data_IF_096533699283
#
_entry.id   IF_096533699283
#
_cell.length_a   1.000
_cell.length_b   1.000
_cell.length_c   1.000
_cell.angle_alpha   90.00
_cell.angle_beta   90.00
_cell.angle_gamma   90.00
#
_symmetry.space_group_name_H-M   'P 1'
#
loop_
_entity.id
_entity.type
_entity.pdbx_description
1 polymer ?
#
# COMPACT_ATOMS: atom_id res chain seq x y z
N UNK A 1 -6.79 -0.19 10.57
CA UNK A 1 -6.65 0.55 11.94
C UNK A 1 -5.76 0.18 13.05
N UNK A 2 -5.78 -1.54 13.07
CA UNK A 2 -5.20 -2.22 13.96
C UNK A 2 -3.93 -2.14 14.24
N UNK A 3 -3.23 -2.28 13.18
CA UNK A 3 -1.41 -2.07 13.23
C UNK A 3 -0.92 -0.77 13.79
N UNK A 4 -1.89 0.12 13.22
CA UNK A 4 -1.03 1.67 13.99
C UNK A 4 -1.36 1.52 15.12
N UNK A 5 -2.74 1.14 15.63
CA UNK A 5 -3.01 0.98 17.38
C UNK A 5 -2.13 -0.02 17.97
N UNK A 6 -1.70 -0.52 17.36
CA UNK A 6 -0.85 -1.40 18.22
C UNK A 6 0.75 -1.26 18.06
N UNK A 7 1.02 -0.23 16.95
CA UNK A 7 2.49 0.02 17.14
C UNK A 7 2.40 1.79 17.82
N UNK A 8 1.15 2.05 18.41
CA UNK A 8 1.05 3.36 19.23
C UNK A 8 1.17 2.59 21.08
N UNK A 9 0.41 1.35 20.86
CA UNK A 9 0.29 1.01 22.01
C UNK A 9 1.72 0.00 22.91
N UNK A 10 2.90 0.16 21.44
CA UNK A 10 4.15 -0.90 21.92
C UNK A 10 4.86 0.56 22.70
N UNK A 11 5.68 -0.28 23.72
CA UNK A 11 6.64 0.62 24.50
C UNK A 11 7.88 0.54 24.02
N UNK A 12 8.30 0.98 22.74
CA UNK A 12 9.65 0.68 22.08
C UNK A 12 10.82 1.29 22.70
N UNK A 13 10.48 1.83 23.53
CA UNK A 13 11.51 2.86 24.38
C UNK A 13 12.33 1.85 24.98
N UNK A 14 11.88 0.95 25.67
CA UNK A 14 12.02 0.25 26.77
C UNK A 14 12.65 -0.74 26.02
N UNK A 15 12.88 -1.12 24.83
CA UNK A 15 13.25 -2.44 24.19
C UNK A 15 14.31 -2.36 24.46
N UNK A 16 15.36 -3.09 24.84
CA UNK A 16 17.24 -3.11 24.61
C UNK A 16 17.76 -3.49 23.65
N UNK A 17 16.60 -4.19 22.52
CA UNK A 17 17.19 -4.90 21.05
C UNK A 17 15.98 -4.44 20.66
N UNK A 18 16.24 -4.93 18.83
CA UNK A 18 15.28 -4.98 18.10
C UNK A 18 14.63 -6.27 18.22
N UNK A 19 15.35 -7.71 18.74
CA UNK A 19 14.44 -8.80 19.00
C UNK A 19 13.10 -8.70 20.03
N UNK A 20 13.55 -7.80 20.95
CA UNK A 20 12.59 -7.18 21.92
C UNK A 20 11.35 -6.78 21.57
N UNK A 21 11.95 -5.36 20.23
CA UNK A 21 10.46 -5.40 20.07
C UNK A 21 10.04 -5.69 18.93
N UNK A 22 10.41 -7.12 18.40
CA UNK A 22 9.80 -8.37 17.34
C UNK A 22 8.48 -8.74 18.57
N UNK A 23 9.30 -9.25 19.57
CA UNK A 23 8.25 -10.38 20.36
C UNK A 23 6.67 -9.01 20.50
N UNK A 24 6.80 -7.46 20.54
CA UNK A 24 5.91 -7.17 20.73
C UNK A 24 4.70 -7.00 19.65
N UNK A 25 5.19 -7.32 18.60
CA UNK A 25 4.03 -8.04 17.43
C UNK A 25 4.19 -8.90 17.38
N UNK A 26 4.20 -10.23 18.12
CA UNK A 26 3.82 -11.59 17.92
C UNK A 26 2.45 -11.82 17.45
N UNK A 27 1.75 -11.50 17.67
CA UNK A 27 0.10 -11.34 18.15
C UNK A 27 0.02 -10.90 16.17
N UNK A 28 0.60 -10.42 15.61
CA UNK A 28 0.29 -10.25 13.99
C UNK A 28 0.08 -11.20 13.27
N UNK A 29 1.23 -12.90 13.55
CA UNK A 29 0.89 -13.79 13.07
C UNK A 29 1.67 -13.45 11.51
N UNK A 30 2.41 -12.56 11.22
CA UNK A 30 3.16 -12.23 10.05
C UNK A 30 4.05 -11.62 10.32
N UNK A 31 5.08 -12.65 10.02
CA UNK A 31 6.27 -12.24 9.43
C UNK A 31 7.07 -11.16 8.53
N UNK A 32 5.81 -11.27 7.54
CA UNK A 32 6.43 -9.97 6.62
C UNK A 32 6.02 -8.31 7.04
N UNK A 33 4.58 -8.67 7.55
CA UNK A 33 4.15 -7.46 8.56
C UNK A 33 5.16 -6.60 9.36
N UNK A 34 5.80 -7.78 10.32
CA UNK A 34 6.61 -7.35 11.55
C UNK A 34 7.84 -7.50 11.18
N UNK A 35 8.03 -8.15 9.89
CA UNK A 35 9.53 -6.90 9.41
C UNK A 35 9.35 -5.47 8.50
N UNK A 36 8.06 -5.45 8.33
CA UNK A 36 7.65 -3.90 7.93
C UNK A 36 7.85 -2.82 8.55
N UNK A 37 7.14 -3.45 9.85
CA UNK A 37 7.39 -2.79 11.33
C UNK A 37 8.43 -2.19 11.86
N UNK A 38 9.12 -3.46 12.06
CA UNK A 38 10.24 -2.98 12.42
C UNK A 38 11.74 -1.96 11.58
N UNK A 39 10.91 -2.15 9.56
CA UNK A 39 12.22 -1.05 8.75
C UNK A 39 11.84 -0.03 9.43
N UNK A 40 10.70 0.85 10.18
CA UNK A 40 10.08 2.29 10.78
C UNK A 40 10.69 2.61 12.19
N UNK A 41 11.87 1.54 12.43
CA UNK A 41 13.00 2.02 14.04
C UNK A 41 13.75 2.79 13.51
N UNK A 42 14.22 3.86 14.54
CA UNK A 42 15.15 4.36 14.28
C UNK A 42 15.83 3.86 16.03
N UNK A 43 17.31 4.72 16.20
CA UNK A 43 17.58 5.28 17.81
C UNK A 43 17.57 6.62 17.82
N UNK A 44 16.88 7.16 18.78
CA UNK A 44 17.31 8.59 19.26
C UNK A 44 18.76 8.86 19.74
N UNK A 45 18.85 10.08 20.05
CA UNK A 45 20.17 10.52 20.78
C UNK A 45 20.58 9.78 22.12
N UNK A 46 19.29 9.35 22.69
CA UNK A 46 19.57 8.50 23.83
C UNK A 46 19.90 6.89 23.83
N UNK A 47 20.30 6.70 22.66
CA UNK A 47 19.87 5.02 22.08
C UNK A 47 18.73 4.50 21.91
N UNK A 48 17.36 5.26 22.94
CA UNK A 48 16.21 4.53 22.94
C UNK A 48 15.85 4.21 21.28
N UNK A 49 14.66 3.14 20.91
CA UNK A 49 14.05 2.47 20.10
C UNK A 49 13.16 3.92 20.11
N UNK A 50 12.78 4.64 18.74
CA UNK A 50 11.56 5.59 18.17
C UNK A 50 11.34 5.06 16.71
N UNK A 51 9.99 5.48 16.49
CA UNK A 51 9.42 5.10 15.57
C UNK A 51 9.30 6.68 13.93
N UNK A 52 9.85 6.20 12.54
CA UNK A 52 10.68 6.95 12.09
C UNK A 52 9.48 7.54 11.52
N UNK A 53 8.16 7.28 11.55
CA UNK A 53 7.00 7.69 10.84
C UNK A 53 5.83 8.26 12.44
N UNK A 54 5.22 9.63 12.13
CA UNK A 54 4.26 9.91 12.68
C UNK A 54 3.28 9.49 12.85
N UNK A 55 2.90 8.01 13.68
CA UNK A 55 2.13 7.56 14.04
C UNK A 55 0.89 8.34 14.59
N UNK A 56 0.76 9.32 15.31
CA UNK A 56 -0.24 9.93 15.61
C UNK A 56 -0.91 11.01 14.71
N UNK A 57 -0.43 11.27 14.21
CA UNK A 57 -0.77 12.17 12.48
C UNK A 57 -0.85 11.06 11.75
N UNK A 58 -0.77 9.98 11.46
CA UNK A 58 -1.13 8.96 10.52
C UNK A 58 -2.46 8.57 11.37
N UNK A 59 -2.82 7.93 12.19
CA UNK A 59 -3.98 7.51 13.02
C UNK A 59 -4.87 8.58 13.12
N UNK A 60 -4.66 9.98 13.42
CA UNK A 60 -5.37 11.09 13.23
C UNK A 60 -6.18 11.31 11.93
N UNK A 61 -5.34 11.19 10.70
CA UNK A 61 -5.91 10.97 9.40
C UNK A 61 -6.39 9.96 8.84
N UNK A 62 -6.58 8.63 9.50
CA UNK A 62 -6.59 7.99 8.62
C UNK A 62 -8.15 7.76 8.07
N UNK A 63 -9.47 8.13 8.54
CA UNK A 63 -10.40 8.61 7.77
C UNK A 63 -10.18 9.22 6.23
N UNK A 64 -9.34 9.96 6.30
CA UNK A 64 -9.40 11.18 5.32
C UNK A 64 -8.50 10.57 4.51
N UNK A 65 -7.39 9.54 4.49
CA UNK A 65 -6.31 8.82 3.96
C UNK A 65 -7.15 7.36 3.08
N UNK A 66 -8.60 6.83 4.06
CA UNK A 66 -9.39 6.29 3.58
C UNK A 66 -10.15 6.43 2.74
N UNK A 67 -10.66 7.77 2.76
CA UNK A 67 -11.56 8.36 1.42
C UNK A 67 -11.49 8.39 0.07
N UNK A 68 -12.75 7.82 -0.52
CA UNK A 68 -12.40 7.51 -2.00
C UNK A 68 -11.98 8.78 -2.88
N UNK A 69 -11.44 9.15 -3.73
CA UNK A 69 -11.08 10.14 -4.60
C UNK A 69 -11.89 9.97 -5.75
N UNK A 70 -12.73 11.00 -5.13
CA UNK A 70 -13.94 11.70 -6.27
C UNK A 70 -13.42 12.37 -6.84
N UNK A 71 -13.81 12.41 -8.75
CA UNK A 71 -13.34 13.49 -9.23
C UNK A 71 -14.34 15.22 -8.84
N UNK A 72 -13.56 16.07 -9.62
CA UNK A 72 -14.34 17.21 -8.95
C UNK A 72 -15.68 17.21 -9.93
N UNK A 73 -16.59 17.60 -9.06
CA UNK A 73 -18.22 17.75 -9.72
C UNK A 73 -17.97 18.88 -11.08
N UNK A 74 -17.37 19.72 -11.13
CA UNK A 74 -17.12 21.05 -11.91
C UNK A 74 -16.37 20.78 -12.84
N UNK A 75 -15.32 19.98 -12.52
CA UNK A 75 -14.42 19.66 -13.74
C UNK A 75 -15.21 17.95 -14.65
N UNK A 76 -15.02 18.29 -16.00
CA UNK A 76 -15.53 16.34 -16.17
C UNK A 76 -14.44 15.37 -16.25
N UNK A 77 -13.95 16.02 -15.45
CA UNK A 77 -12.45 15.29 -14.48
C UNK A 77 -11.96 13.71 -15.30
N UNK A 78 -11.72 13.78 -16.75
CA UNK A 78 -11.41 12.89 -17.50
C UNK A 78 -10.16 12.66 -17.98
N UNK A 79 -9.19 12.42 -17.04
CA UNK A 79 -7.72 12.03 -17.86
C UNK A 79 -7.70 10.75 -19.13
N UNK A 80 -7.01 12.04 -19.80
CA UNK A 80 -6.84 11.29 -21.31
C UNK A 80 -5.84 11.20 -21.61
N UNK A 81 -5.46 10.63 -22.77
CA UNK A 81 -4.55 11.49 -24.01
C UNK A 81 -3.10 10.28 -23.59
N UNK A 82 -3.18 9.16 -22.71
CA UNK A 82 -2.20 8.23 -21.99
C UNK A 82 -3.05 7.01 -22.33
N UNK A 83 -2.58 5.43 -22.17
CA UNK A 83 -2.45 4.28 -22.06
C UNK A 83 -2.57 4.43 -20.47
N UNK A 84 -3.23 4.02 -19.37
CA UNK A 84 -3.42 3.71 -18.22
C UNK A 84 -3.49 1.82 -17.97
N UNK A 85 -3.05 1.61 -16.90
CA UNK A 85 -3.19 -0.11 -16.35
C UNK A 85 -3.07 0.11 -15.35
N UNK A 86 -4.15 -0.45 -14.54
CA UNK A 86 -4.70 -1.03 -13.28
C UNK A 86 -4.14 -2.64 -13.25
N UNK A 87 -3.43 -3.04 -11.72
CA UNK A 87 -2.80 -4.02 -11.93
C UNK A 87 -3.18 -4.66 -10.53
N UNK A 88 -4.41 -5.56 -10.85
CA UNK A 88 -5.59 -6.05 -9.89
C UNK A 88 -4.39 -7.44 -8.96
N UNK A 89 -3.88 -7.70 -7.89
CA UNK A 89 -3.90 -8.66 -7.68
C UNK A 89 -5.05 -10.29 -7.29
N UNK A 90 -4.90 -11.25 -7.89
CA UNK A 90 -5.69 -11.82 -8.54
C UNK A 90 -6.04 -12.66 -6.30
N UNK A 91 -5.28 -12.47 -5.53
CA UNK A 91 -5.74 -12.98 -4.28
C UNK A 91 -6.37 -12.14 -3.03
N UNK A 92 -6.29 -10.82 -3.26
CA UNK A 92 -6.97 -9.19 -2.73
C UNK A 92 -7.74 -8.34 -3.36
N UNK A 93 -8.40 -8.25 -1.87
CA UNK A 93 -9.68 -7.23 -2.29
C UNK A 93 -9.68 -6.20 -2.59
N UNK A 94 -8.07 -5.52 -2.57
CA UNK A 94 -8.17 -4.16 -2.26
C UNK A 94 -8.52 -3.05 -3.89
N UNK A 95 -8.46 -3.93 -5.09
CA UNK A 95 -8.99 -3.58 -6.41
C UNK A 95 -9.90 -4.84 -6.87
N UNK A 96 -11.07 -4.79 -6.79
CA UNK A 96 -11.99 -5.93 -7.37
C UNK A 96 -12.46 -5.07 -9.42
N UNK A 97 -13.00 -6.42 -9.62
CA UNK A 97 -13.89 -5.99 -11.05
C UNK A 97 -14.90 -4.98 -11.40
N UNK A 98 -15.12 -4.87 -10.27
CA UNK A 98 -16.55 -3.70 -10.06
C UNK A 98 -16.01 -1.90 -10.13
N UNK A 99 -15.01 -2.03 -9.78
CA UNK A 99 -13.61 -1.30 -9.58
C UNK A 99 -13.63 -0.07 -10.90
N UNK A 100 -13.53 -1.33 -11.96
CA UNK A 100 -13.43 -0.47 -13.53
C UNK A 100 -13.91 0.49 -14.03
N UNK A 101 -15.40 0.35 -13.06
CA UNK A 101 -16.51 1.21 -13.81
C UNK A 101 -16.20 2.93 -13.05
N UNK A 102 -15.90 3.31 -11.61
CA UNK A 102 -15.49 3.80 -11.22
C UNK A 102 -14.34 4.72 -12.01
N UNK A 103 -13.86 3.79 -11.78
CA UNK A 103 -12.13 3.89 -12.64
C UNK A 103 -12.37 4.67 -13.66
N UNK A 104 -13.10 4.42 -15.25
CA UNK A 104 -13.30 4.33 -16.50
C UNK A 104 -14.09 5.84 -16.25
N UNK A 105 -14.79 6.47 -15.13
CA UNK A 105 -15.37 7.88 -15.01
C UNK A 105 -14.06 8.88 -15.12
N UNK A 106 -12.90 8.29 -14.58
CA UNK A 106 -12.06 9.42 -14.57
C UNK A 106 -10.88 9.03 -15.43
N UNK A 107 -10.27 7.79 -15.87
CA UNK A 107 -9.40 7.17 -16.86
C UNK A 107 -10.08 5.98 -17.92
N UNK A 108 -10.84 6.95 -19.01
CA UNK A 108 -11.33 6.08 -19.71
C UNK A 108 -10.81 5.12 -20.57
N UNK A 109 -9.58 5.33 -20.76
CA UNK A 109 -8.98 4.34 -21.57
C UNK A 109 -8.01 3.55 -20.36
N UNK A 110 -8.93 3.03 -19.30
CA UNK A 110 -8.37 2.14 -17.97
C UNK A 110 -8.29 0.82 -18.69
N UNK A 111 -7.40 -0.13 -18.73
CA UNK A 111 -7.49 -1.33 -18.46
C UNK A 111 -6.66 -2.30 -16.99
N UNK A 112 -8.08 -2.78 -17.01
CA UNK A 112 -7.59 -3.66 -15.48
C UNK A 112 -7.07 -5.43 -15.58
N UNK A 113 -6.08 -5.44 -15.33
CA UNK A 113 -4.68 -6.53 -15.41
C UNK A 113 -4.59 -7.21 -14.43
N UNK A 114 -5.37 -8.47 -14.41
CA UNK A 114 -5.17 -9.34 -13.41
C UNK A 114 -3.69 -10.09 -13.05
N UNK A 115 -2.92 -9.49 -12.07
CA UNK A 115 -1.82 -10.77 -11.46
C UNK A 115 -2.27 -11.62 -11.12
N UNK A 116 -2.02 -12.89 -11.50
CA UNK A 116 -2.14 -13.97 -11.13
C UNK A 116 -1.65 -14.47 -9.76
N UNK A 117 -2.25 -15.49 -9.11
CA UNK A 117 -1.32 -15.95 -7.83
C UNK A 117 -0.87 -14.90 -6.83
N UNK A 118 -1.15 -13.58 -6.81
CA UNK A 118 -0.73 -12.26 -6.02
C UNK A 118 -0.87 -12.06 -4.92
N UNK A 119 -0.59 -11.71 -4.15
CA UNK A 119 -1.77 -10.79 -2.72
C UNK A 119 -1.45 -9.30 -3.20
N UNK A 120 -1.67 -8.70 -1.90
CA UNK A 120 -1.51 -7.23 -2.19
C UNK A 120 0.15 -6.96 -2.49
N UNK A 121 0.82 -7.24 -2.47
CA UNK A 121 2.27 -7.06 -3.03
C UNK A 121 2.87 -8.10 -4.35
N UNK A 122 1.90 -7.74 -5.41
CA UNK A 122 2.11 -7.89 -6.88
C UNK A 122 3.44 -8.46 -6.83
N UNK A 123 4.19 -7.27 -7.27
CA UNK A 123 5.78 -7.10 -7.81
C UNK A 123 6.60 -8.19 -6.83
N UNK A 124 6.27 -8.64 -5.61
CA UNK A 124 6.58 -9.89 -5.23
C UNK A 124 6.32 -10.99 -5.75
N UNK A 125 5.46 -11.28 -5.42
CA UNK A 125 4.43 -12.26 -5.20
C UNK A 125 4.77 -13.01 -6.53
N UNK A 126 4.27 -12.04 -7.89
CA UNK A 126 4.09 -12.64 -9.25
C UNK A 126 5.41 -11.43 -10.19
N UNK A 127 6.63 -11.09 -9.59
CA UNK A 127 6.79 -10.09 -10.63
C UNK A 127 7.11 -10.73 -11.69
N UNK A 128 6.93 -11.49 -12.67
CA UNK A 128 7.16 -12.16 -14.09
C UNK A 128 5.86 -11.52 -14.65
N UNK A 129 4.56 -11.62 -13.87
CA UNK A 129 3.40 -11.12 -14.45
C UNK A 129 3.07 -9.78 -14.86
N UNK A 130 3.68 -8.92 -13.55
CA UNK A 130 3.61 -7.63 -13.50
C UNK A 130 5.35 -7.14 -14.35
N UNK A 131 5.99 -7.79 -14.83
CA UNK A 131 7.30 -7.30 -15.40
C UNK A 131 6.45 -7.62 -17.11
N UNK A 132 5.63 -8.62 -17.47
CA UNK A 132 5.20 -8.74 -18.58
C UNK A 132 3.89 -7.87 -18.95
N UNK A 133 3.44 -7.46 -17.89
CA UNK A 133 2.60 -5.97 -17.87
C UNK A 133 3.15 -4.62 -18.06
N UNK A 134 3.91 -4.46 -17.99
CA UNK A 134 4.78 -3.03 -17.83
C UNK A 134 5.54 -3.55 -19.41
N UNK A 135 5.80 -4.59 -19.60
CA UNK A 135 6.44 -4.46 -21.10
C UNK A 135 5.74 -4.31 -22.32
N UNK A 136 3.89 -4.87 -21.71
CA UNK A 136 3.22 -4.90 -22.79
C UNK A 136 2.74 -2.93 -22.47
N UNK A 137 2.38 -2.64 -21.59
CA UNK A 137 2.41 -1.23 -21.40
C UNK A 137 3.56 0.07 -22.20
N UNK A 138 4.57 -0.14 -22.16
CA UNK A 138 5.73 0.69 -22.86
C UNK A 138 5.23 -0.08 -24.49
N UNK A 139 5.22 -1.29 -25.21
CA UNK A 139 5.00 -1.34 -25.95
C UNK A 139 3.96 -1.01 -27.07
N UNK A 140 2.48 -0.30 -26.13
CA UNK A 140 0.92 0.28 -26.10
C UNK A 140 1.52 1.60 -27.26
N UNK A 141 2.43 2.22 -27.05
CA UNK A 141 2.82 3.28 -28.29
C UNK A 141 3.13 4.47 -27.64
N UNK A 142 3.32 5.24 -28.40
CA UNK A 142 3.81 6.71 -28.41
C UNK A 142 3.26 7.79 -27.25
N UNK A 143 3.91 8.06 -26.46
CA UNK A 143 3.30 9.22 -25.07
C UNK A 143 3.13 10.35 -26.09
#
# INVERSE_FOLDING_TARGET
NDIINAMLAADIASAGSRSEVEKLFSSLKSERLTGLILKNLRRDTENRFEWKINLRVLAGNMEKIMESVEPDKNDEGRITGFPVYFLKAGNSDYLTDDDIVPIRRIFPAAELITVPDAGHWIHSDNPGAVVSALLKFIEAGPY
#
